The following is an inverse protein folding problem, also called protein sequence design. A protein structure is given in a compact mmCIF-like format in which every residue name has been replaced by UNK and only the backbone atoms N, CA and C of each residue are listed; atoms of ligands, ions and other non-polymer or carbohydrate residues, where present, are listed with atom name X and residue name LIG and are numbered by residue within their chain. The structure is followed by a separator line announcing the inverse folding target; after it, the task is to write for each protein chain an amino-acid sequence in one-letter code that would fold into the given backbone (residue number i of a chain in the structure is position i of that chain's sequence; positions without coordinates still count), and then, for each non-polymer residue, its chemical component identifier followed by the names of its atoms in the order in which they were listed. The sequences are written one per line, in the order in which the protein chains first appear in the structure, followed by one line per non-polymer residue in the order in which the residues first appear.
data_IF_062985268233
#
_entry.id   IF_062985268233
#
_cell.length_a   1.000
_cell.length_b   1.000
_cell.length_c   1.000
_cell.angle_alpha   90.00
_cell.angle_beta   90.00
_cell.angle_gamma   90.00
#
_symmetry.space_group_name_H-M   'P 1'
#
loop_
_entity.id
_entity.type
_entity.pdbx_description
1 polymer ?
#
# COMPACT_ATOMS: atom_id res chain seq x y z
N UNK A 1 -14.51 13.67 2.71
CA UNK A 1 -12.32 13.66 3.34
C UNK A 1 -11.52 14.31 2.20
N UNK A 2 -10.27 14.96 2.67
CA UNK A 2 -9.02 14.96 1.92
C UNK A 2 -7.61 15.35 2.16
N UNK A 3 -7.44 13.66 2.14
CA UNK A 3 -6.02 14.19 3.06
C UNK A 3 -5.04 13.58 2.13
N UNK A 4 -3.99 14.18 1.89
CA UNK A 4 -2.46 14.08 1.03
C UNK A 4 -1.83 13.06 2.00
N UNK A 5 -1.13 12.06 1.93
CA UNK A 5 -0.42 11.10 2.20
C UNK A 5 0.96 10.80 1.73
N UNK A 6 1.78 11.24 2.49
CA UNK A 6 3.60 10.45 2.22
C UNK A 6 4.38 9.61 3.28
N UNK A 7 4.62 8.65 2.63
CA UNK A 7 5.83 7.61 3.57
C UNK A 7 6.56 6.80 2.31
N UNK A 8 7.94 6.95 3.10
CA UNK A 8 8.53 6.17 2.44
C UNK A 8 9.79 5.14 2.71
N UNK A 9 9.18 5.06 4.05
CA UNK A 9 9.87 3.49 5.10
C UNK A 9 8.78 3.04 5.46
N UNK A 10 7.50 2.63 4.96
CA UNK A 10 6.80 1.96 5.57
C UNK A 10 6.84 0.29 5.74
N UNK A 11 7.41 -0.26 6.93
CA UNK A 11 7.30 -1.65 6.98
C UNK A 11 6.09 -2.24 6.68
N UNK A 12 5.99 -3.25 5.29
CA UNK A 12 5.15 -4.01 5.27
C UNK A 12 4.56 -5.31 6.05
N UNK A 13 5.53 -5.59 6.28
CA UNK A 13 5.29 -7.02 7.17
C UNK A 13 4.52 -6.63 8.35
N UNK A 14 4.86 -5.20 9.38
CA UNK A 14 3.61 -4.47 10.05
C UNK A 14 2.71 -4.26 9.98
N UNK A 15 2.18 -3.70 8.39
CA UNK A 15 1.01 -3.30 7.60
C UNK A 15 0.07 -4.76 7.80
N UNK A 16 0.82 -5.93 7.12
CA UNK A 16 -0.05 -7.05 6.68
C UNK A 16 -0.01 -7.93 7.71
N UNK A 17 -0.43 -7.96 8.86
CA UNK A 17 -0.22 -9.02 10.12
C UNK A 17 -1.32 -9.88 10.19
N UNK A 18 -2.78 -9.74 8.81
CA UNK A 18 -3.14 -10.71 9.23
C UNK A 18 -3.51 -10.94 7.56
N UNK A 19 -2.66 -11.53 7.09
CA UNK A 19 -2.91 -12.10 5.66
C UNK A 19 -1.88 -13.36 5.99
N UNK A 20 -2.19 -14.51 5.13
CA UNK A 20 -1.06 -15.98 5.13
C UNK A 20 -0.11 -15.69 4.42
N UNK A 21 0.23 -14.57 4.04
CA UNK A 21 1.54 -13.65 3.57
C UNK A 21 2.51 -13.44 4.35
N UNK A 22 3.90 -14.32 4.54
CA UNK A 22 5.10 -13.77 4.99
C UNK A 22 5.75 -12.60 4.08
N UNK A 23 5.42 -11.20 4.44
CA UNK A 23 5.94 -10.34 3.38
C UNK A 23 6.92 -9.59 4.60
N UNK A 24 8.31 -9.27 3.97
CA UNK A 24 9.56 -8.26 3.91
C UNK A 24 9.37 -7.42 3.17
N UNK A 25 10.08 -6.09 3.60
CA UNK A 25 10.44 -5.12 3.10
C UNK A 25 10.02 -3.65 3.42
N UNK A 26 10.43 -2.91 2.77
CA UNK A 26 9.86 -1.27 3.03
C UNK A 26 9.23 -0.80 1.84
N UNK A 27 7.96 -0.23 1.68
CA UNK A 27 7.54 0.58 0.80
C UNK A 27 7.30 2.26 1.19
N UNK A 28 7.58 2.66 -0.06
CA UNK A 28 7.46 4.07 -0.07
C UNK A 28 6.19 4.43 -0.51
N UNK A 29 5.21 5.49 -0.36
CA UNK A 29 3.99 5.58 -1.37
C UNK A 29 3.59 7.03 -0.51
N UNK A 30 3.08 7.50 -2.04
CA UNK A 30 2.50 9.02 -2.10
C UNK A 30 0.44 8.89 -2.40
N UNK A 31 0.00 9.67 -2.35
CA UNK A 31 -1.65 9.67 -2.61
C UNK A 31 -2.29 10.38 -1.92
N UNK A 32 -3.61 9.96 -1.82
CA UNK A 32 -4.65 10.92 -1.39
C UNK A 32 -5.62 9.95 -0.78
N UNK A 33 -6.72 10.31 0.10
CA UNK A 33 -7.75 9.71 0.82
C UNK A 33 -8.79 10.72 0.73
N UNK A 34 -9.53 10.45 -0.25
CA UNK A 34 -10.98 11.44 -0.56
C UNK A 34 -12.00 10.81 -0.30
N UNK A 35 -13.10 11.03 -0.54
CA UNK A 35 -14.51 10.89 -0.49
C UNK A 35 -15.33 11.17 1.17
N UNK A 36 -16.15 9.92 1.13
CA UNK A 36 -16.84 10.38 2.21
C UNK A 36 -16.24 8.90 3.54
N UNK A 37 -16.59 9.08 4.81
CA UNK A 37 -16.33 8.77 5.97
C UNK A 37 -16.65 6.69 5.78
N UNK A 38 -18.09 6.97 5.23
CA UNK A 38 -18.58 5.59 4.69
C UNK A 38 -18.03 4.58 3.58
N UNK A 39 -17.38 5.78 2.53
CA UNK A 39 -16.67 5.20 1.11
C UNK A 39 -15.54 6.03 1.50
N UNK A 40 -14.39 5.43 2.05
CA UNK A 40 -13.28 6.68 1.72
C UNK A 40 -12.91 5.99 0.16
N UNK A 41 -12.10 6.95 -0.50
CA UNK A 41 -11.46 6.71 -1.49
C UNK A 41 -9.97 6.54 -2.12
N UNK A 42 -9.03 5.63 -1.85
CA UNK A 42 -7.75 5.84 -1.64
C UNK A 42 -7.16 5.85 -3.60
N UNK A 43 -6.21 6.64 -4.18
CA UNK A 43 -5.54 6.99 -5.09
C UNK A 43 -4.04 7.14 -4.76
N UNK A 44 -2.87 6.56 -4.89
CA UNK A 44 -1.42 6.75 -4.87
C UNK A 44 -0.65 5.91 -5.25
N UNK A 45 0.62 6.30 -5.54
CA UNK A 45 1.66 5.76 -6.14
C UNK A 45 2.66 5.07 -5.04
N UNK A 46 2.75 3.68 -5.70
CA UNK A 46 3.91 2.87 -4.58
C UNK A 46 4.94 2.70 -5.02
N UNK A 47 6.41 2.42 -4.29
CA UNK A 47 7.10 2.23 -4.94
C UNK A 47 8.29 1.08 -4.14
N UNK A 48 8.73 0.61 -4.26
CA UNK A 48 9.43 -0.60 -3.68
C UNK A 48 10.89 -1.09 -4.15
N UNK A 49 12.21 -0.69 -3.33
CA UNK A 49 13.18 -1.12 -4.12
C UNK A 49 13.31 -2.83 -3.98
N UNK A 50 12.66 -3.55 -2.92
CA UNK A 50 12.72 -5.03 -2.73
C UNK A 50 11.59 -5.19 -1.91
N UNK A 51 10.71 -6.00 -1.89
CA UNK A 51 9.93 -7.13 -0.95
C UNK A 51 10.24 -8.53 -1.46
N UNK A 52 10.06 -8.89 -0.12
CA UNK A 52 10.39 -10.46 -0.28
C UNK A 52 8.72 -11.20 0.23
N UNK A 53 8.16 -12.10 -0.49
CA UNK A 53 6.77 -12.73 -0.15
C UNK A 53 6.45 -13.89 -0.63
N UNK A 54 6.84 -14.67 0.90
CA UNK A 54 6.74 -15.82 0.59
C UNK A 54 8.06 -16.52 0.85
N UNK A 55 9.42 -15.54 1.17
CA UNK A 55 11.01 -15.83 0.15
C UNK A 55 11.13 -15.77 -0.98
N UNK A 56 10.39 -15.38 -1.87
CA UNK A 56 10.53 -15.09 -3.20
C UNK A 56 11.13 -13.26 -3.52
N UNK A 57 11.90 -12.75 -3.93
CA UNK A 57 12.32 -11.51 -4.24
C UNK A 57 11.64 -11.12 -5.20
N UNK A 58 10.66 -9.96 -5.27
CA UNK A 58 10.70 -8.94 -6.00
C UNK A 58 11.44 -7.65 -6.39
N UNK A 59 11.90 -6.94 -6.81
CA UNK A 59 12.96 -6.27 -7.05
C UNK A 59 12.26 -4.68 -8.03
N UNK A 60 12.16 -3.84 -7.78
CA UNK A 60 12.26 -2.39 -8.64
C UNK A 60 10.71 -2.12 -9.12
N UNK A 61 9.60 -2.08 -7.47
CA UNK A 61 8.67 -2.09 -8.06
C UNK A 61 7.99 -0.85 -7.60
N UNK A 62 7.16 -0.47 -8.86
CA UNK A 62 6.69 0.42 -9.06
C UNK A 62 4.84 0.50 -9.64
N UNK A 63 3.76 0.85 -8.53
CA UNK A 63 2.33 0.57 -8.92
C UNK A 63 2.07 1.99 -8.31
N UNK A 64 0.91 1.68 -9.24
CA UNK A 64 -0.45 2.84 -8.98
C UNK A 64 -1.48 2.06 -8.33
N UNK A 65 -2.07 2.35 -7.38
CA UNK A 65 -3.11 1.79 -6.37
C UNK A 65 -3.98 2.59 -6.18
N UNK A 66 -5.30 2.15 -6.70
CA UNK A 66 -6.56 2.86 -6.59
C UNK A 66 -7.71 1.70 -5.55
N UNK A 67 -8.65 2.30 -4.38
CA UNK A 67 -9.37 1.39 -3.44
C UNK A 67 -10.37 2.10 -3.12
N UNK A 68 -11.53 1.33 -3.53
CA UNK A 68 -12.68 2.13 -3.00
C UNK A 68 -13.79 1.16 -1.84
N UNK A 69 -14.75 1.14 -1.36
CA UNK A 69 -15.44 0.05 -1.36
C UNK A 69 -16.44 0.14 -2.36
N UNK A 70 -15.87 -0.36 -3.36
CA UNK A 70 -16.95 -1.06 -4.62
C UNK A 70 -17.84 -2.34 -4.20
N UNK A 71 -19.34 -1.78 -3.93
CA UNK A 71 -19.69 -3.01 -3.41
C UNK A 71 -19.42 -3.73 -4.90
N UNK A 72 -19.23 -5.18 -4.28
CA UNK A 72 -19.45 -6.73 -5.08
C UNK A 72 -20.43 -7.54 -3.89
#
# INVERSE_FOLDING_TARGET
INIDFEGKKIDMGSLLINTDYKVDGLLAGRGTITGSMDNPQFNGYILSDALSINGQLLTDIHGHVYADKSHK
#
